data_IF_357953603821
#
_entry.id   IF_357953603821
#
_cell.length_a   1.000
_cell.length_b   1.000
_cell.length_c   1.000
_cell.angle_alpha   90.00
_cell.angle_beta   90.00
_cell.angle_gamma   90.00
#
_symmetry.space_group_name_H-M   'P 1'
#
loop_
_entity.id
_entity.type
_entity.pdbx_description
1 polymer ?
#
# COMPACT_ATOMS: atom_id res chain seq x y z
N UNK A 1 -7.04 18.92 -11.91
CA UNK A 1 -6.13 18.73 -10.67
C UNK A 1 -6.50 17.44 -9.57
N UNK A 2 -6.12 16.60 -8.97
CA UNK A 2 -6.50 15.44 -8.34
C UNK A 2 -6.59 16.33 -6.96
N UNK A 3 -7.71 16.34 -6.14
CA UNK A 3 -7.98 16.99 -4.85
C UNK A 3 -7.34 15.81 -3.79
N UNK A 4 -6.30 16.44 -3.32
CA UNK A 4 -6.18 15.29 -2.30
C UNK A 4 -5.48 16.21 -1.09
N UNK A 5 -6.08 16.54 -0.10
CA UNK A 5 -5.83 17.72 0.68
C UNK A 5 -4.86 17.74 1.57
N UNK A 6 -4.16 16.61 2.11
CA UNK A 6 -3.57 16.08 3.29
C UNK A 6 -2.61 15.51 2.97
N UNK A 7 -2.04 15.80 1.28
CA UNK A 7 -1.07 14.97 0.60
C UNK A 7 0.08 15.54 0.90
N UNK A 8 1.05 14.80 1.83
CA UNK A 8 2.67 15.10 2.51
C UNK A 8 3.62 14.93 1.23
N UNK A 9 3.95 15.53 0.39
CA UNK A 9 5.15 15.37 -0.47
C UNK A 9 6.38 14.61 0.26
N UNK A 10 6.94 13.66 -0.38
CA UNK A 10 8.11 13.14 -0.26
C UNK A 10 9.19 13.48 -1.42
N UNK A 11 9.21 13.48 -2.45
CA UNK A 11 9.78 13.53 -3.26
C UNK A 11 9.15 13.81 -4.75
N UNK A 12 9.93 14.19 -5.38
CA UNK A 12 9.17 14.15 -7.02
C UNK A 12 9.55 12.50 -7.53
N UNK A 13 9.11 12.04 -8.46
CA UNK A 13 8.72 11.32 -9.43
C UNK A 13 10.03 11.50 -10.62
N UNK A 14 10.64 10.43 -10.58
CA UNK A 14 11.63 9.80 -11.63
C UNK A 14 11.33 10.31 -13.06
N UNK A 15 11.26 11.32 -14.10
CA UNK A 15 10.61 11.60 -15.50
C UNK A 15 10.82 10.12 -16.48
N UNK A 16 12.02 8.64 -16.39
CA UNK A 16 12.14 7.61 -16.67
C UNK A 16 10.90 6.84 -16.33
N UNK A 17 10.91 7.20 -14.73
CA UNK A 17 9.79 6.17 -14.19
C UNK A 17 8.94 6.81 -14.93
N UNK A 18 7.76 7.84 -15.00
CA UNK A 18 6.54 8.21 -15.65
C UNK A 18 6.91 7.58 -16.66
N UNK A 19 8.01 7.72 -17.40
CA UNK A 19 7.44 7.83 -19.18
C UNK A 19 7.61 6.13 -19.24
N UNK A 20 8.04 5.02 -18.25
CA UNK A 20 8.23 3.67 -18.10
C UNK A 20 6.56 3.52 -17.64
N UNK A 21 5.51 3.57 -17.55
CA UNK A 21 4.55 3.43 -16.83
C UNK A 21 3.59 4.40 -17.24
N UNK A 22 3.48 5.34 -17.97
CA UNK A 22 2.29 6.22 -18.43
C UNK A 22 0.76 5.61 -19.36
N UNK A 23 1.21 4.76 -20.15
CA UNK A 23 0.29 4.01 -20.59
C UNK A 23 0.28 2.55 -19.97
N UNK A 24 0.33 2.27 -18.55
CA UNK A 24 0.39 0.82 -18.14
C UNK A 24 -0.57 1.17 -16.75
N UNK A 25 -0.52 1.98 -16.25
CA UNK A 25 -1.04 2.47 -14.99
C UNK A 25 -2.17 3.40 -15.45
N UNK A 26 -3.74 3.94 -14.75
CA UNK A 26 -4.57 4.97 -14.60
C UNK A 26 -3.91 5.99 -15.23
N UNK A 27 -4.32 6.72 -16.05
CA UNK A 27 -3.95 8.55 -15.98
C UNK A 27 -4.04 9.53 -15.19
N UNK A 28 -4.96 9.00 -13.87
CA UNK A 28 -5.23 9.51 -12.58
C UNK A 28 -3.76 9.56 -11.88
N UNK A 29 -3.20 8.14 -11.85
CA UNK A 29 -2.14 8.41 -11.11
C UNK A 29 -0.86 8.63 -11.73
N UNK A 30 -0.75 8.53 -13.41
CA UNK A 30 0.20 9.35 -13.69
C UNK A 30 -0.09 10.87 -13.20
N UNK A 31 -0.97 11.58 -13.75
CA UNK A 31 -1.12 12.89 -12.95
C UNK A 31 -0.79 13.31 -11.33
N UNK A 32 -1.24 12.31 -10.76
CA UNK A 32 -0.60 12.49 -9.34
C UNK A 32 1.09 12.46 -9.13
N UNK A 33 1.68 11.85 -10.23
CA UNK A 33 3.13 11.69 -10.01
C UNK A 33 3.55 12.70 -10.90
N UNK A 34 2.74 13.08 -11.73
CA UNK A 34 3.36 14.61 -12.42
C UNK A 34 2.99 15.77 -11.56
N UNK A 35 2.28 15.79 -10.93
CA UNK A 35 1.65 17.07 -9.81
C UNK A 35 2.43 17.10 -8.40
N UNK A 36 2.43 15.61 -8.07
CA UNK A 36 2.62 15.84 -6.42
C UNK A 36 3.67 14.55 -5.98
N UNK A 37 4.20 13.80 -7.26
CA UNK A 37 5.26 12.84 -7.00
C UNK A 37 4.83 11.92 -5.62
N UNK A 38 6.27 11.60 -5.33
CA UNK A 38 5.59 10.70 -4.01
C UNK A 38 5.79 10.96 -2.98
N UNK A 39 4.97 10.75 -1.84
CA UNK A 39 4.34 10.79 -0.64
C UNK A 39 3.24 10.28 -0.20
N UNK A 40 2.70 10.52 0.85
CA UNK A 40 1.33 9.81 1.38
C UNK A 40 0.24 10.61 1.72
N UNK A 41 -0.78 10.29 2.40
CA UNK A 41 -2.55 10.66 2.19
C UNK A 41 -3.26 10.16 2.90
N UNK A 42 -4.42 10.61 3.34
CA UNK A 42 -4.80 9.50 4.35
C UNK A 42 -4.53 9.58 5.15
N UNK A 43 -4.21 10.56 6.18
CA UNK A 43 -3.51 10.42 7.52
C UNK A 43 -2.41 9.73 7.85
N UNK A 44 -1.62 9.52 6.42
CA UNK A 44 0.03 8.90 6.36
C UNK A 44 -0.46 7.42 5.83
N UNK A 45 -1.89 7.03 6.55
CA UNK A 45 -2.15 5.44 5.76
C UNK A 45 -1.64 4.92 3.89
N UNK A 46 -1.74 6.06 3.04
CA UNK A 46 -1.64 5.52 1.84
C UNK A 46 -0.56 6.18 1.23
N UNK A 47 0.65 5.13 0.65
CA UNK A 47 1.80 6.18 0.14
C UNK A 47 1.50 5.78 -1.62
N UNK A 48 1.99 6.66 -1.96
CA UNK A 48 2.15 6.71 -3.36
C UNK A 48 3.47 6.22 -3.77
N UNK A 49 3.87 5.33 -4.56
CA UNK A 49 5.21 4.97 -4.18
C UNK A 49 6.12 4.76 -5.90
N UNK A 50 7.11 4.73 -5.93
CA UNK A 50 8.10 4.34 -7.46
C UNK A 50 7.57 2.23 -7.70
N UNK A 51 7.16 2.52 -8.70
CA UNK A 51 6.67 0.93 -8.74
C UNK A 51 8.28 -0.17 -8.91
N UNK A 52 9.15 0.39 -9.14
CA UNK A 52 10.79 -0.04 -9.24
C UNK A 52 11.35 -0.46 -8.13
N UNK A 53 10.82 -0.12 -6.67
CA UNK A 53 11.65 -0.43 -5.94
C UNK A 53 10.88 -1.71 -4.79
N UNK A 54 9.66 -2.28 -5.28
CA UNK A 54 8.52 -3.41 -5.12
C UNK A 54 8.41 -4.12 -5.93
N UNK A 55 9.06 -4.06 -6.82
CA UNK A 55 9.29 -5.57 -7.71
C UNK A 55 9.88 -6.63 -7.64
N UNK A 56 11.03 -6.69 -6.90
CA UNK A 56 11.41 -7.64 -6.69
C UNK A 56 10.87 -8.88 -5.16
N UNK A 57 10.61 -7.26 -3.81
CA UNK A 57 9.53 -8.15 -3.22
C UNK A 57 7.87 -8.87 -3.57
N UNK A 58 7.57 -7.79 -4.55
CA UNK A 58 6.19 -8.55 -4.99
C UNK A 58 6.37 -9.67 -5.61
N UNK A 59 7.75 -9.97 -6.56
CA UNK A 59 8.05 -11.28 -7.24
C UNK A 59 8.16 -12.16 -6.40
N UNK A 60 8.48 -12.40 -5.21
CA UNK A 60 8.62 -13.22 -4.14
C UNK A 60 7.39 -13.97 -3.09
N UNK A 61 6.31 -12.87 -3.10
CA UNK A 61 5.28 -12.82 -2.31
C UNK A 61 4.17 -12.37 -3.14
N UNK A 62 4.27 -12.62 -4.04
CA UNK A 62 2.35 -12.81 -4.80
C UNK A 62 2.88 -13.99 -6.33
N UNK A 63 2.15 -14.68 -6.36
CA UNK A 63 2.17 -16.23 -7.27
C UNK A 63 1.71 -14.82 -8.92
N UNK A 64 1.07 -14.05 -9.05
CA UNK A 64 0.78 -13.26 -9.88
C UNK A 64 1.26 -11.93 -10.26
N UNK A 65 2.58 -11.58 -9.43
CA UNK A 65 3.62 -10.65 -9.48
C UNK A 65 3.80 -10.13 -10.90
N UNK A 66 4.14 -11.04 -12.11
CA UNK A 66 4.22 -10.78 -13.79
C UNK A 66 3.03 -9.77 -14.38
N UNK A 67 1.91 -9.73 -13.92
CA UNK A 67 0.45 -9.33 -14.02
C UNK A 67 0.88 -8.04 -13.47
N UNK A 68 1.56 -7.83 -12.49
CA UNK A 68 0.86 -6.57 -11.32
C UNK A 68 1.61 -5.29 -10.88
N UNK A 69 1.68 -4.39 -11.44
CA UNK A 69 2.38 -3.26 -11.46
C UNK A 69 1.65 -2.46 -9.86
N UNK A 70 3.05 -2.87 -8.56
CA UNK A 70 2.50 -1.76 -7.30
C UNK A 70 2.17 -0.44 -7.51
N UNK A 71 1.36 0.08 -6.94
CA UNK A 71 1.20 1.46 -7.32
C UNK A 71 0.86 2.22 -6.03
N UNK A 72 0.64 1.58 -4.93
CA UNK A 72 0.78 2.07 -3.78
C UNK A 72 1.26 1.04 -2.21
N UNK A 73 1.77 1.37 -1.10
CA UNK A 73 1.52 0.75 0.05
C UNK A 73 0.73 0.92 1.21
N UNK A 74 0.18 0.31 2.51
CA UNK A 74 -0.21 1.16 3.22
C UNK A 74 0.69 0.83 4.65
N UNK A 75 0.13 2.00 5.30
CA UNK A 75 0.92 2.01 6.39
C UNK A 75 0.63 0.70 7.80
N UNK A 76 -0.02 0.14 7.22
CA UNK A 76 -0.64 -1.75 7.43
C UNK A 76 -0.08 -2.84 7.25
N UNK A 77 1.18 -2.43 6.22
CA UNK A 77 1.89 -3.57 5.36
C UNK A 77 1.61 -4.14 4.21
N UNK A 78 0.28 -3.74 3.87
CA UNK A 78 -0.07 -4.26 2.87
C UNK A 78 0.08 -3.42 1.08
N UNK A 79 0.60 -3.97 0.10
CA UNK A 79 0.97 -3.75 -1.30
C UNK A 79 -0.23 -2.84 -1.87
N UNK A 80 -0.85 -2.00 -2.75
CA UNK A 80 -1.90 -2.27 -3.65
C UNK A 80 -0.98 -2.15 -4.85
N UNK A 81 -1.73 -2.88 -6.05
CA UNK A 81 -1.43 -3.46 -7.36
C UNK A 81 -1.80 -2.95 -8.00
N UNK A 82 -2.07 -2.61 -9.66
CA UNK A 82 -2.52 -2.18 -10.94
C UNK A 82 -2.74 -3.38 -11.77
N UNK A 83 -3.61 -3.92 -11.50
CA UNK A 83 -3.90 -5.67 -12.50
C UNK A 83 -5.31 -6.13 -13.19
N UNK A 84 -4.88 -6.02 -14.38
CA UNK A 84 -6.25 -6.32 -15.52
C UNK A 84 -7.12 -5.50 -14.91
N UNK A 85 -7.32 -3.85 -14.62
CA UNK A 85 -7.43 -3.11 -14.98
C UNK A 85 -8.46 -2.93 -13.27
N UNK A 86 -7.83 -3.42 -12.37
CA UNK A 86 -8.14 -3.24 -11.03
C UNK A 86 -7.48 -3.02 -9.85
N UNK A 87 -7.99 -1.89 -8.85
CA UNK A 87 -7.25 -2.04 -7.83
C UNK A 87 -6.80 -3.29 -6.84
N UNK A 88 -5.95 -3.98 -6.79
CA UNK A 88 -5.78 -5.45 -6.15
C UNK A 88 -5.00 -4.69 -4.94
N UNK A 89 -5.61 -5.37 -3.23
CA UNK A 89 -4.75 -4.89 -2.00
C UNK A 89 -4.33 -6.50 -1.75
N UNK A 90 -2.68 -6.39 -2.06
CA UNK A 90 -2.37 -7.88 -1.39
C UNK A 90 -2.07 -7.67 0.33
N UNK A 91 -2.77 -8.34 0.75
CA UNK A 91 -3.09 -8.26 2.26
C UNK A 91 -2.18 -9.42 2.93
N UNK A 92 -0.97 -9.11 2.97
CA UNK A 92 0.09 -10.17 3.97
C UNK A 92 0.11 -10.35 5.21
N UNK A 93 -0.49 -9.23 6.20
CA UNK A 93 -0.80 -9.48 7.75
C UNK A 93 -2.57 -10.54 7.33
N UNK A 94 -3.10 -10.52 6.64
CA UNK A 94 -4.00 -11.41 6.62
C UNK A 94 -4.23 -12.44 5.51
N UNK A 95 -3.19 -13.05 4.88
CA UNK A 95 -2.80 -14.17 3.73
C UNK A 95 -4.19 -13.77 2.19
N UNK A 96 -4.17 -12.82 2.13
CA UNK A 96 -5.26 -12.91 0.99
C UNK A 96 -5.05 -11.53 -0.13
N UNK A 97 -5.91 -11.85 -1.10
CA UNK A 97 -5.67 -11.11 -2.37
C UNK A 97 -7.38 -10.64 -2.27
N UNK A 98 -7.37 -9.03 -2.23
CA UNK A 98 -9.11 -8.58 -2.39
C UNK A 98 -9.38 -7.27 -3.61
N UNK A 99 -10.09 -7.31 -4.17
CA UNK A 99 -10.28 -5.90 -5.09
C UNK A 99 -10.83 -4.64 -4.05
N UNK A 100 -9.53 -3.96 -4.10
CA UNK A 100 -9.95 -2.54 -3.19
C UNK A 100 -10.89 -1.61 -4.00
N UNK A 101 -10.82 -1.32 -5.67
CA UNK A 101 -11.59 -0.63 -6.70
C UNK A 101 -11.69 -1.17 -7.44
N UNK A 102 -12.85 -1.08 -8.45
CA UNK A 102 -12.85 -1.62 -9.86
C UNK A 102 -12.77 -0.24 -10.91
N UNK A 103 -12.84 0.74 -10.68
CA UNK A 103 -13.18 2.00 -11.53
C UNK A 103 -11.91 3.24 -10.78
N UNK A 104 -11.09 3.15 -11.16
CA UNK A 104 -9.62 3.71 -10.80
C UNK A 104 -9.88 5.41 -10.81
N UNK A 105 -10.74 5.56 -11.67
CA UNK A 105 -11.09 7.34 -11.54
C UNK A 105 -11.78 8.07 -10.56
N UNK A 106 -12.09 7.25 -9.43
CA UNK A 106 -13.23 7.35 -8.23
C UNK A 106 -12.20 7.14 -6.87
N UNK A 107 -10.90 6.33 -7.04
CA UNK A 107 -10.29 5.64 -6.16
C UNK A 107 -9.62 7.13 -5.66
N UNK A 108 -8.90 7.90 -5.80
CA UNK A 108 -8.35 9.13 -5.00
C UNK A 108 -9.59 9.47 -4.14
N UNK A 109 -10.75 10.38 -5.09
CA UNK A 109 -12.06 10.84 -3.94
C UNK A 109 -12.50 9.67 -3.26
N UNK A 110 -12.13 8.44 -2.96
CA UNK A 110 -12.58 7.69 -2.17
C UNK A 110 -11.93 7.03 -0.70
N UNK A 111 -10.37 7.88 -1.17
CA UNK A 111 -9.26 6.88 -0.83
C UNK A 111 -9.18 8.05 0.06
N UNK A 112 -9.64 9.31 0.67
CA UNK A 112 -9.89 10.47 1.69
C UNK A 112 -10.90 10.35 2.21
N UNK A 113 -11.77 9.16 2.24
CA UNK A 113 -12.88 9.16 2.66
C UNK A 113 -12.81 7.66 3.83
N UNK A 114 -12.69 7.65 5.34
CA UNK A 114 -12.64 6.63 5.91
C UNK A 114 -13.75 5.53 5.79
N UNK A 115 -14.70 6.06 5.54
CA UNK A 115 -15.62 4.29 5.60
C UNK A 115 -14.74 3.56 4.06
N UNK A 116 -14.04 4.45 3.23
CA UNK A 116 -13.65 3.44 2.01
C UNK A 116 -12.13 3.04 2.90
N UNK A 117 -11.58 3.86 3.24
CA UNK A 117 -10.78 3.28 4.11
C UNK A 117 -10.73 1.72 5.28
N UNK A 118 -12.22 1.94 5.72
CA UNK A 118 -12.26 1.01 6.41
C UNK A 118 -12.58 -0.17 6.18
N UNK A 119 -13.33 -0.14 5.02
CA UNK A 119 -14.49 -1.42 4.44
C UNK A 119 -13.42 -1.79 3.33
N UNK A 120 -13.15 -1.32 2.26
CA UNK A 120 -12.11 -1.45 1.35
C UNK A 120 -11.09 -2.02 1.26
N UNK A 121 -9.69 -1.06 2.40
CA UNK A 121 -9.08 -1.16 2.37
C UNK A 121 -8.22 -1.95 3.78
N UNK A 122 -9.24 -2.39 4.73
CA UNK A 122 -8.93 -2.84 6.05
C UNK A 122 -8.18 -2.29 7.14
N UNK A 123 -8.18 -0.96 7.35
CA UNK A 123 -7.14 0.17 7.96
C UNK A 123 -7.21 -0.18 9.27
N UNK A 124 -7.59 -0.97 9.54
CA UNK A 124 -8.22 -1.19 10.99
C UNK A 124 -6.91 -2.03 11.61
N UNK A 125 -6.11 -1.73 12.73
CA UNK A 125 -6.04 -0.51 13.71
C UNK A 125 -5.49 0.59 13.79
N UNK A 126 -5.17 0.66 12.69
CA UNK A 126 -4.20 1.81 12.27
C UNK A 126 -4.53 3.54 12.78
N UNK A 127 -5.99 4.18 12.97
CA UNK A 127 -6.23 5.19 13.81
C UNK A 127 -6.16 5.19 15.15
N UNK A 128 -5.67 3.93 15.91
CA UNK A 128 -5.33 3.65 17.17
C UNK A 128 -4.21 3.31 17.20
N UNK A 129 -3.40 2.96 16.35
CA UNK A 129 -1.70 2.68 16.14
C UNK A 129 -1.06 3.92 16.15
N UNK A 130 -1.65 4.79 15.13
CA UNK A 130 -0.85 6.57 15.40
C UNK A 130 -0.98 7.21 16.51
N UNK A 131 -1.92 6.66 17.27
CA UNK A 131 -2.29 7.79 18.51
C UNK A 131 -1.66 7.36 19.38
N UNK A 132 -0.70 6.00 19.45
CA UNK A 132 0.00 5.00 20.64
C UNK A 132 1.70 5.01 20.24
N UNK A 133 1.91 5.10 19.35
CA UNK A 133 3.27 4.91 18.27
C UNK A 133 3.31 6.20 17.35
N UNK A 134 2.73 7.42 17.20
CA UNK A 134 3.20 8.10 15.67
C UNK A 134 2.78 7.69 14.26
N UNK A 135 2.66 8.33 13.39
CA UNK A 135 2.59 7.10 12.28
C UNK A 135 4.38 6.94 12.30
N UNK A 136 4.23 5.86 11.15
CA UNK A 136 5.41 5.13 10.76
C UNK A 136 6.03 5.91 9.46
N UNK A 137 7.52 5.77 9.66
CA UNK A 137 7.98 6.49 8.40
C UNK A 137 7.53 5.87 6.83
N UNK A 138 8.09 6.61 5.71
CA UNK A 138 7.03 6.44 4.37
C UNK A 138 7.75 5.03 4.09
N UNK A 139 8.80 4.65 4.72
CA UNK A 139 9.35 2.64 4.20
C UNK A 139 8.97 2.23 5.38
N UNK A 140 8.34 2.00 6.12
CA UNK A 140 8.23 1.60 7.39
C UNK A 140 6.04 1.33 7.82
N UNK A 141 5.38 -0.04 8.36
CA UNK A 141 4.05 0.09 8.50
C UNK A 141 4.44 -0.33 9.75
N UNK A 142 3.38 -0.54 10.35
CA UNK A 142 2.98 -1.43 11.78
C UNK A 142 2.50 -2.86 11.13
N UNK A 143 3.62 -3.33 12.20
CA UNK A 143 3.63 -5.05 11.37
C UNK A 143 3.09 -5.58 13.03
N UNK A 144 2.23 -6.66 12.66
CA UNK A 144 2.03 -8.22 14.44
C UNK A 144 3.35 -8.60 14.78
N UNK A 145 3.91 -8.40 15.73
CA UNK A 145 4.69 -9.05 16.28
C UNK A 145 4.56 -9.81 17.50
N UNK A 146 3.81 -11.07 17.72
CA UNK A 146 4.54 -12.24 16.70
C UNK A 146 3.01 -11.92 15.48
N UNK A 147 3.68 -12.48 14.33
CA UNK A 147 2.95 -12.51 12.47
C UNK A 147 1.21 -13.19 13.28
N UNK A 148 0.44 -12.49 13.06
CA UNK A 148 -0.65 -13.02 13.07
C UNK A 148 -1.07 -14.56 12.23
N UNK A 149 -0.65 -14.58 11.04
CA UNK A 149 -0.54 -16.12 10.32
C UNK A 149 0.31 -16.97 11.39
N UNK A 150 1.41 -16.71 12.48
CA UNK A 150 1.81 -17.72 13.60
C UNK A 150 0.63 -18.17 14.81
N UNK A 151 -0.37 -17.12 14.89
CA UNK A 151 -1.70 -17.27 15.68
C UNK A 151 -1.35 -16.16 16.83
N UNK A 152 -0.34 -15.13 16.29
CA UNK A 152 -0.45 -14.25 16.57
C UNK A 152 -1.68 -13.56 17.34
N UNK A 153 -1.72 -12.25 18.20
CA UNK A 153 -3.28 -11.68 18.85
C UNK A 153 -3.06 -10.45 17.39
N UNK A 154 -4.14 -10.26 16.85
CA UNK A 154 -4.83 -8.67 15.89
C UNK A 154 -5.15 -7.94 17.15
N UNK A 155 -4.22 -7.48 18.03
CA UNK A 155 -4.60 -6.44 19.16
C UNK A 155 -3.46 -4.80 18.62
N UNK A 156 -4.05 -3.90 18.82
CA UNK A 156 -3.06 -2.81 18.54
C UNK A 156 -1.43 -2.66 19.53
N UNK A 157 -1.88 -3.42 20.83
CA UNK A 157 -0.54 -3.37 21.17
C UNK A 157 0.59 -4.13 20.87
N UNK A 158 -0.12 -5.30 19.88
CA UNK A 158 1.09 -6.39 19.34
C UNK A 158 1.90 -5.70 18.10
N UNK A 159 1.31 -4.45 17.86
CA UNK A 159 1.85 -3.71 16.58
C UNK A 159 3.33 -3.17 16.66
N UNK A 160 4.36 -3.30 15.96
CA UNK A 160 5.77 -2.60 16.17
C UNK A 160 5.51 -1.66 14.69
N UNK A 161 6.44 -0.37 14.56
CA UNK A 161 6.90 0.02 13.26
C UNK A 161 8.05 -0.59 12.73
N UNK A 162 8.04 -1.21 11.52
CA UNK A 162 8.80 -2.52 11.08
C UNK A 162 9.13 -1.47 9.70
N UNK A 163 10.35 -2.00 8.79
CA UNK A 163 10.38 -1.75 7.66
C UNK A 163 9.26 -2.64 6.47
N UNK A 164 8.74 -2.06 5.71
CA UNK A 164 7.64 -2.94 5.06
C UNK A 164 8.19 -4.01 4.62
N UNK A 165 9.01 -3.70 3.34
CA UNK A 165 9.91 -5.10 2.30
C UNK A 165 10.39 -6.19 3.26
N UNK A 166 10.95 -5.65 4.18
CA UNK A 166 11.20 -6.73 5.40
C UNK A 166 10.43 -7.17 5.50
N UNK A 167 9.51 -6.41 6.25
CA UNK A 167 7.94 -7.35 7.00
C UNK A 167 7.41 -8.39 6.08
N UNK A 168 6.99 -7.88 4.70
CA UNK A 168 6.67 -8.80 3.59
C UNK A 168 7.62 -9.68 3.90
N UNK A 169 8.72 -10.12 3.49
CA UNK A 169 9.56 -11.15 3.07
C UNK A 169 9.56 -12.05 4.17
N UNK A 170 9.41 -11.35 5.54
CA UNK A 170 9.45 -12.44 6.86
C UNK A 170 8.25 -13.05 6.78
N UNK A 171 6.87 -12.16 6.46
CA UNK A 171 5.58 -13.04 6.14
C UNK A 171 5.33 -13.90 5.59
N UNK A 172 6.34 -13.79 4.35
CA UNK A 172 5.71 -14.59 3.12
C UNK A 172 7.01 -15.83 3.27
N UNK A 173 8.49 -16.04 4.12
CA UNK A 173 9.13 -17.28 4.45
C UNK A 173 8.39 -18.05 5.40
N UNK A 174 7.33 -17.37 5.92
CA UNK A 174 6.09 -18.32 7.04
C UNK A 174 5.30 -18.72 6.27
N UNK A 175 4.71 -17.78 5.69
CA UNK A 175 3.40 -18.31 5.06
C UNK A 175 2.82 -18.66 3.32
N UNK A 176 4.40 -18.72 3.28
CA UNK A 176 4.25 -18.87 1.30
C UNK A 176 4.01 -17.35 0.80
N UNK A 177 3.57 -17.50 -0.55
CA UNK A 177 3.41 -16.46 -1.46
C UNK A 177 2.06 -16.23 -1.01
N UNK A 178 1.37 -15.41 -1.35
CA UNK A 178 -0.32 -14.87 -1.85
C UNK A 178 -0.58 -15.71 -3.51
N UNK A 179 -1.97 -15.84 -3.32
CA UNK A 179 -2.37 -16.72 -4.64
C UNK A 179 -3.77 -15.46 -5.18
#
# INVERSE_FOLDING_TARGET
MIDIPDFKHLTSMPEEVINQYKDKIPEELISVWNDKGLGSFSKGYLRVINPNDYLDILKDSYARAEKAIPIFTTAMGDILVWEDGYVLQLKYRKGGVEVAAGKFKFFFKNAIDDYFLEKALDWAPYEEAIKLYGEPDYDECFGYTPLLGLGGPEKVDNLEKVKLKEHIYLITQFMGELE
#
